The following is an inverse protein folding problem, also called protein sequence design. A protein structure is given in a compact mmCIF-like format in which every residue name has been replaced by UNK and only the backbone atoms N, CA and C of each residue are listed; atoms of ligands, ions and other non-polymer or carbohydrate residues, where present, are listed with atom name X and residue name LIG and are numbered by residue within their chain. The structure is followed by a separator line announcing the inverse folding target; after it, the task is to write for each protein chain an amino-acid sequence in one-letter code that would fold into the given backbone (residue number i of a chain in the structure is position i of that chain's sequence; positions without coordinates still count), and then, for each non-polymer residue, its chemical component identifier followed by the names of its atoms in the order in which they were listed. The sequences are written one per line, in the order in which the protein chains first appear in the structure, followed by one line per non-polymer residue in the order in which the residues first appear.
data_IF_203300147386
#
_entry.id   IF_203300147386
#
_cell.length_a   1.000
_cell.length_b   1.000
_cell.length_c   1.000
_cell.angle_alpha   90.00
_cell.angle_beta   90.00
_cell.angle_gamma   90.00
#
_symmetry.space_group_name_H-M   'P 1'
#
loop_
_entity.id
_entity.type
_entity.pdbx_description
1 polymer ?
#
# COMPACT_ATOMS: atom_id res chain seq x y z
N UNK A 1 6.29 -6.24 5.53
CA UNK A 1 6.94 -6.62 6.44
C UNK A 1 5.99 -6.66 7.76
N UNK A 2 5.87 -5.67 8.82
CA UNK A 2 5.16 -5.56 10.33
C UNK A 2 3.77 -5.75 9.72
N UNK A 3 3.06 -5.58 9.20
CA UNK A 3 1.63 -6.34 8.52
C UNK A 3 1.52 -7.60 8.62
N UNK A 4 2.49 -8.03 7.59
CA UNK A 4 2.25 -9.16 7.34
C UNK A 4 3.39 -10.05 7.83
N UNK A 5 3.97 -9.65 9.47
CA UNK A 5 4.14 -10.70 9.91
C UNK A 5 3.02 -10.34 11.26
N UNK A 6 2.13 -9.90 11.70
CA UNK A 6 1.10 -9.58 12.49
C UNK A 6 -0.55 -10.48 11.67
N UNK A 7 -0.54 -10.44 10.27
CA UNK A 7 -1.06 -11.37 9.79
C UNK A 7 -1.19 -12.81 10.60
N UNK A 8 0.32 -13.22 9.87
CA UNK A 8 0.69 -14.62 10.25
C UNK A 8 0.56 -14.92 11.40
N UNK A 9 0.79 -13.99 12.59
CA UNK A 9 0.89 -14.05 13.85
C UNK A 9 -0.55 -14.29 14.11
N UNK A 10 -1.39 -13.61 13.64
CA UNK A 10 -3.12 -13.58 13.93
C UNK A 10 -3.90 -15.12 13.36
N UNK A 11 -3.42 -15.62 11.93
CA UNK A 11 -3.51 -17.01 11.80
C UNK A 11 -3.05 -18.12 12.35
N UNK A 12 -1.87 -17.90 12.70
CA UNK A 12 -1.34 -18.50 13.64
C UNK A 12 -1.59 -19.15 15.12
N UNK A 13 -2.57 -18.27 15.66
CA UNK A 13 -3.22 -17.60 16.76
C UNK A 13 -4.41 -18.00 16.96
N UNK A 14 -5.32 -18.28 15.84
CA UNK A 14 -6.71 -18.63 15.68
C UNK A 14 -7.02 -18.37 16.69
N UNK A 15 -8.04 -19.41 17.23
CA UNK A 15 -9.29 -18.68 18.13
C UNK A 15 -8.38 -18.11 19.36
N UNK A 16 -7.56 -18.49 20.05
CA UNK A 16 -7.04 -18.48 21.25
C UNK A 16 -7.34 -16.57 21.54
N UNK A 17 -7.35 -15.41 21.14
CA UNK A 17 -6.99 -14.26 20.95
C UNK A 17 -7.99 -13.91 21.54
N UNK A 18 -8.44 -12.77 22.40
CA UNK A 18 -9.39 -12.00 23.23
C UNK A 18 -10.00 -11.14 21.34
N UNK A 19 -11.83 -11.01 21.99
CA UNK A 19 -12.11 -10.58 20.98
C UNK A 19 -11.89 -8.99 20.64
N UNK A 20 -11.26 -7.98 21.79
CA UNK A 20 -10.67 -7.06 21.27
C UNK A 20 -9.72 -6.82 21.38
N UNK A 21 -8.65 -7.27 21.53
CA UNK A 21 -7.30 -7.67 20.73
C UNK A 21 -7.22 -8.38 19.50
N UNK A 22 -8.07 -9.10 18.81
CA UNK A 22 -8.24 -9.28 17.67
C UNK A 22 -9.34 -8.03 17.10
N UNK A 23 -9.77 -7.71 17.41
CA UNK A 23 -10.51 -6.24 16.79
C UNK A 23 -9.29 -5.18 16.56
N UNK A 24 -8.46 -4.53 17.42
CA UNK A 24 -7.19 -3.93 17.65
C UNK A 24 -6.09 -4.09 16.52
N UNK A 25 -6.15 -5.48 16.44
CA UNK A 25 -5.14 -6.50 15.55
C UNK A 25 -5.14 -5.86 13.95
N UNK A 26 -6.41 -6.15 13.23
CA UNK A 26 -6.83 -6.05 12.33
C UNK A 26 -7.43 -4.58 12.09
N UNK A 27 -7.41 -3.65 13.05
CA UNK A 27 -7.58 -2.36 12.69
C UNK A 27 -6.09 -1.85 12.24
N UNK A 28 -5.20 -1.81 13.11
CA UNK A 28 -3.80 -1.94 12.98
C UNK A 28 -2.96 -2.26 11.82
N UNK A 29 -3.82 -3.51 11.42
CA UNK A 29 -2.92 -3.98 10.02
C UNK A 29 -3.49 -3.19 8.95
N UNK A 30 -4.52 -3.26 8.94
CA UNK A 30 -5.53 -2.50 8.17
C UNK A 30 -4.98 -1.15 7.98
N UNK A 31 -4.91 0.14 8.93
CA UNK A 31 -4.00 0.88 9.14
C UNK A 31 -2.08 0.56 8.32
N UNK A 32 -1.45 -0.25 8.80
CA UNK A 32 -0.34 -0.08 8.08
C UNK A 32 -0.12 -0.71 6.76
N UNK A 33 -0.91 -1.78 6.27
CA UNK A 33 -1.21 -1.95 4.88
C UNK A 33 -1.21 -0.80 4.08
N UNK A 34 -2.23 0.12 4.22
CA UNK A 34 -2.77 1.67 4.03
C UNK A 34 -1.83 2.50 3.89
N UNK A 35 -1.08 2.96 4.88
CA UNK A 35 0.43 3.59 5.20
C UNK A 35 1.69 3.26 3.95
N UNK A 36 1.28 1.89 3.98
CA UNK A 36 2.15 1.47 3.23
C UNK A 36 2.26 2.14 1.82
N UNK A 37 1.09 2.10 1.14
CA UNK A 37 0.91 2.44 -0.29
C UNK A 37 0.60 3.64 -0.26
N UNK A 38 0.01 4.45 0.77
CA UNK A 38 0.08 5.83 0.95
C UNK A 38 1.45 6.53 0.54
N UNK A 39 2.52 5.59 1.48
CA UNK A 39 3.87 6.21 1.47
C UNK A 39 4.88 6.02 -0.09
N UNK A 40 4.46 5.15 -0.35
CA UNK A 40 4.61 4.69 -2.02
C UNK A 40 4.68 5.70 -2.92
N UNK A 41 3.41 5.55 -2.87
CA UNK A 41 2.51 7.15 -3.44
C UNK A 41 3.17 7.98 -3.14
N UNK A 42 3.48 8.94 -2.28
CA UNK A 42 4.07 10.10 -2.13
C UNK A 42 5.65 10.51 -2.25
N UNK A 43 6.25 8.80 -2.31
CA UNK A 43 7.73 8.55 -2.85
C UNK A 43 7.28 8.59 -4.65
N UNK A 44 6.83 7.73 -5.33
CA UNK A 44 6.82 7.56 -6.59
C UNK A 44 6.33 9.35 -7.46
N UNK A 45 5.27 9.97 -6.76
CA UNK A 45 5.01 11.25 -6.94
C UNK A 45 6.09 12.28 -6.65
N UNK A 46 6.98 12.28 -5.38
CA UNK A 46 8.16 13.24 -5.55
C UNK A 46 9.13 12.89 -6.43
N UNK A 47 9.17 11.89 -6.94
CA UNK A 47 10.39 11.39 -7.79
C UNK A 47 9.82 11.73 -9.35
N UNK A 48 8.45 11.40 -9.47
CA UNK A 48 7.60 12.27 -10.64
C UNK A 48 7.90 13.82 -10.44
N UNK A 49 7.50 14.53 -10.06
CA UNK A 49 7.63 15.93 -9.99
C UNK A 49 9.12 16.19 -9.76
N UNK A 50 10.14 15.74 -9.51
CA UNK A 50 11.03 15.93 -9.39
C UNK A 50 11.77 16.20 -10.90
N UNK A 51 11.44 15.16 -11.32
CA UNK A 51 11.88 14.96 -12.91
C UNK A 51 11.23 16.29 -14.17
N UNK A 52 9.90 16.46 -13.23
CA UNK A 52 9.35 17.28 -13.94
C UNK A 52 9.60 18.54 -14.03
N UNK A 53 9.72 19.00 -12.95
CA UNK A 53 10.22 21.14 -12.59
C UNK A 53 11.96 19.98 -12.85
N UNK A 54 12.29 20.94 -13.71
CA UNK A 54 13.88 20.77 -13.78
C UNK A 54 14.22 22.08 -13.17
N UNK A 55 14.05 22.10 -11.35
CA UNK A 55 14.21 22.56 -10.56
C UNK A 55 15.32 22.86 -10.25
N UNK A 56 16.62 24.16 -10.16
CA UNK A 56 17.49 24.62 -9.56
C UNK A 56 17.60 23.72 -8.08
N UNK A 57 18.81 23.34 -7.52
CA UNK A 57 18.84 22.62 -6.07
C UNK A 57 18.83 23.66 -4.98
N UNK A 58 18.73 24.90 -5.40
CA UNK A 58 18.49 25.87 -4.04
C UNK A 58 17.16 26.31 -3.58
N UNK A 59 16.12 25.07 -3.19
CA UNK A 59 15.18 25.02 -2.30
C UNK A 59 15.45 25.54 -0.43
N UNK A 60 14.75 26.74 -0.46
CA UNK A 60 15.44 27.02 0.76
C UNK A 60 15.02 25.86 1.96
N UNK A 61 15.46 25.83 2.99
CA UNK A 61 15.61 24.18 4.07
C UNK A 61 13.82 24.22 4.46
N UNK A 62 13.35 25.77 4.57
CA UNK A 62 12.18 25.25 5.16
C UNK A 62 10.70 25.13 3.73
N UNK A 63 11.27 25.09 2.88
CA UNK A 63 10.55 24.71 1.97
C UNK A 63 10.59 23.12 1.91
N UNK A 64 11.31 22.36 1.61
CA UNK A 64 11.71 20.80 1.89
C UNK A 64 10.90 20.58 3.46
N UNK A 65 11.13 21.30 4.28
CA UNK A 65 10.87 20.71 5.98
C UNK A 65 9.06 21.07 5.77
N UNK A 66 8.59 22.04 5.40
CA UNK A 66 6.89 22.24 5.30
C UNK A 66 6.43 20.74 4.16
N UNK A 67 7.07 20.56 3.32
CA UNK A 67 6.83 19.42 1.97
C UNK A 67 6.99 18.14 2.67
N UNK A 68 7.85 18.00 3.67
CA UNK A 68 8.18 16.48 4.01
C UNK A 68 6.80 16.68 4.99
N UNK A 69 6.22 17.54 6.34
CA UNK A 69 5.45 17.70 6.68
C UNK A 69 4.27 17.41 5.81
N UNK A 70 3.68 18.22 4.97
CA UNK A 70 2.59 17.81 4.15
C UNK A 70 2.80 16.32 3.50
N UNK A 71 3.75 15.34 3.40
CA UNK A 71 3.81 14.26 2.53
C UNK A 71 3.50 13.23 4.27
N UNK A 72 4.14 13.61 5.41
CA UNK A 72 4.02 12.77 6.59
C UNK A 72 2.66 13.15 6.59
N UNK A 73 1.68 14.18 6.69
CA UNK A 73 0.44 14.23 7.04
C UNK A 73 -0.43 13.43 6.15
N UNK A 74 -0.56 13.59 4.94
CA UNK A 74 -0.90 12.68 4.05
C UNK A 74 -1.10 11.10 3.94
N UNK A 75 0.04 10.97 4.10
CA UNK A 75 0.87 9.24 4.33
C UNK A 75 0.85 9.06 5.33
N UNK A 76 0.40 9.41 6.53
CA UNK A 76 -0.39 8.95 8.10
C UNK A 76 -1.29 9.00 8.40
N UNK A 77 -2.14 10.31 8.10
CA UNK A 77 -3.63 10.97 8.22
C UNK A 77 -4.69 10.05 7.15
N UNK A 78 -4.62 10.18 5.76
CA UNK A 78 -5.41 9.24 5.11
C UNK A 78 -5.56 7.77 5.01
N UNK A 79 -4.45 6.97 5.82
CA UNK A 79 -4.37 5.45 6.19
C UNK A 79 -5.42 5.64 7.43
N UNK A 80 -5.11 6.63 8.83
CA UNK A 80 -5.73 6.50 9.64
C UNK A 80 -7.58 7.04 9.53
N UNK A 81 -7.75 7.96 8.94
CA UNK A 81 -8.51 8.12 8.89
C UNK A 81 -9.47 7.35 8.09
N UNK A 82 -9.29 6.38 6.95
CA UNK A 82 -9.94 5.28 6.31
C UNK A 82 -10.00 4.28 7.46
N UNK A 83 -9.07 3.83 8.31
CA UNK A 83 -9.21 3.10 9.05
C UNK A 83 -10.09 2.95 10.65
N UNK A 84 -9.97 4.69 11.16
CA UNK A 84 -10.96 5.17 11.63
C UNK A 84 -12.51 5.30 11.31
N UNK A 85 -12.90 5.70 9.98
CA UNK A 85 -13.96 5.54 9.35
C UNK A 85 -14.34 4.11 9.32
N UNK A 86 -13.59 2.95 8.95
CA UNK A 86 -14.01 1.49 8.84
C UNK A 86 -14.21 1.28 10.49
N UNK A 87 -13.52 0.95 11.35
CA UNK A 87 -13.61 1.03 12.93
C UNK A 87 -14.97 1.77 13.32
N UNK A 88 -15.21 2.89 13.42
CA UNK A 88 -16.58 3.59 13.70
C UNK A 88 -17.52 2.84 13.25
N UNK A 89 -17.82 2.73 11.69
CA UNK A 89 -19.08 1.63 11.08
C UNK A 89 -19.52 0.34 11.68
N UNK A 90 -17.98 0.20 11.90
CA UNK A 90 -18.40 -1.21 12.79
C UNK A 90 -18.75 -1.32 14.29
N UNK A 91 -19.28 -0.23 14.76
CA UNK A 91 -19.70 0.53 15.96
C UNK A 91 -20.94 0.67 15.52
N UNK A 92 -21.39 1.12 14.96
CA UNK A 92 -23.13 1.63 14.84
C UNK A 92 -24.04 0.29 15.40
N UNK A 93 -25.21 0.91 15.74
CA UNK A 93 -26.11 -0.23 15.98
C UNK A 93 -26.82 -0.89 14.62
N UNK A 94 -27.11 -1.56 14.72
CA UNK A 94 -27.72 -2.71 13.62
C UNK A 94 -29.04 -1.66 12.77
N UNK A 95 -29.95 -1.22 13.65
CA UNK A 95 -30.87 -0.16 12.54
C UNK A 95 -30.26 1.16 11.68
N UNK A 96 -29.16 1.44 12.85
CA UNK A 96 -28.36 2.93 12.04
C UNK A 96 -27.60 2.23 10.39
N UNK A 97 -27.33 1.38 10.38
CA UNK A 97 -26.74 0.67 9.29
C UNK A 97 -27.29 -0.08 8.12
N UNK A 98 -28.53 -0.02 8.09
CA UNK A 98 -29.40 -0.80 7.23
C UNK A 98 -29.29 -0.32 5.92
N UNK A 99 -28.75 1.00 5.56
CA UNK A 99 -28.53 1.30 4.15
C UNK A 99 -26.43 1.35 3.66
N UNK A 100 -25.55 0.40 5.08
CA UNK A 100 -24.19 0.80 4.72
C UNK A 100 -23.91 -0.72 5.52
N UNK A 101 -23.22 -0.73 4.53
CA UNK A 101 -22.21 -2.45 4.34
C UNK A 101 -21.43 -2.42 5.65
N UNK A 102 -21.72 -3.18 5.97
CA UNK A 102 -20.62 -3.25 7.66
C UNK A 102 -20.12 -3.87 7.31
N UNK A 103 -18.45 -3.63 8.25
CA UNK A 103 -17.13 -4.14 7.91
C UNK A 103 -17.30 -5.68 8.79
N UNK A 104 -17.78 -5.82 9.81
CA UNK A 104 -18.07 -7.27 10.68
C UNK A 104 -16.97 -7.54 11.35
N UNK A 105 -15.98 -6.80 11.59
CA UNK A 105 -14.36 -6.95 12.43
C UNK A 105 -14.78 -8.79 12.90
N UNK A 106 -13.85 -9.27 13.37
CA UNK A 106 -13.51 -10.50 14.24
C UNK A 106 -14.90 -11.35 14.38
N UNK A 107 -15.86 -11.78 13.18
CA UNK A 107 -16.95 -12.46 13.79
C UNK A 107 -16.14 -13.94 13.46
N UNK A 108 -15.42 -14.50 12.71
CA UNK A 108 -14.80 -15.71 12.21
C UNK A 108 -13.49 -15.87 12.42
N UNK A 109 -12.74 -14.99 11.82
CA UNK A 109 -11.11 -14.85 11.44
C UNK A 109 -10.73 -13.34 12.14
N UNK A 110 -9.76 -13.20 12.65
CA UNK A 110 -8.85 -12.03 13.08
C UNK A 110 -8.68 -10.81 11.62
N UNK A 111 -9.81 -10.77 11.06
CA UNK A 111 -9.38 -9.93 9.90
C UNK A 111 -11.20 -9.47 9.69
N UNK A 112 -11.27 -8.70 8.90
CA UNK A 112 -12.46 -8.43 8.26
C UNK A 112 -13.15 -10.19 7.71
N UNK A 113 -14.99 -10.27 7.78
CA UNK A 113 -15.82 -11.12 7.43
C UNK A 113 -16.03 -11.41 6.15
N UNK A 114 -16.47 -10.22 5.57
CA UNK A 114 -17.99 -9.65 4.39
C UNK A 114 -16.66 -9.94 3.30
N UNK A 115 -16.48 -10.61 2.34
CA UNK A 115 -16.07 -10.16 0.90
C UNK A 115 -15.99 -8.97 0.40
N UNK A 116 -17.49 -8.10 0.37
CA UNK A 116 -17.90 -7.10 -0.58
C UNK A 116 -17.25 -6.02 0.37
N UNK A 117 -17.00 -6.13 1.88
CA UNK A 117 -16.30 -5.05 2.74
C UNK A 117 -14.56 -4.83 2.55
N UNK A 118 -14.50 -5.96 2.49
CA UNK A 118 -12.85 -5.53 2.37
C UNK A 118 -12.76 -5.20 0.46
N UNK A 119 -13.63 -5.92 -0.19
CA UNK A 119 -13.40 -4.91 -1.62
C UNK A 119 -13.31 -3.78 -1.37
N UNK A 120 -14.39 -2.92 -0.96
CA UNK A 120 -14.85 -1.84 -0.71
C UNK A 120 -13.79 -1.01 0.09
N UNK A 121 -13.66 -1.31 1.41
CA UNK A 121 -12.93 -0.59 2.28
C UNK A 121 -11.66 -1.00 2.60
N UNK A 122 -11.21 -1.75 1.40
CA UNK A 122 -9.26 -2.15 1.37
C UNK A 122 -9.27 -2.58 -0.58
N UNK A 123 -9.79 -3.42 -0.81
CA UNK A 123 -8.98 -3.10 -1.81
C UNK A 123 -9.14 -2.31 -2.91
N UNK A 124 -10.28 -1.61 -2.91
CA UNK A 124 -10.90 -0.20 -3.74
C UNK A 124 -10.03 1.12 -3.08
N UNK A 125 -9.68 1.20 -2.32
CA UNK A 125 -8.60 2.44 -1.99
C UNK A 125 -6.78 2.20 -2.44
N UNK A 126 -6.53 0.85 -2.14
CA UNK A 126 -5.29 0.11 -2.36
C UNK A 126 -5.20 -0.02 -4.04
N UNK A 127 -6.41 -0.22 -4.78
CA UNK A 127 -6.05 -0.60 -6.25
C UNK A 127 -6.13 0.59 -6.67
N UNK A 128 -6.90 1.99 -6.19
CA UNK A 128 -6.59 3.51 -6.80
C UNK A 128 -5.32 3.63 -6.63
N UNK A 129 -4.85 3.83 -5.41
CA UNK A 129 -3.50 3.80 -4.90
C UNK A 129 -2.45 3.22 -6.49
N UNK A 130 -2.47 1.88 -6.77
CA UNK A 130 -2.01 1.87 -7.51
C UNK A 130 -1.87 1.70 -8.55
N UNK A 131 -2.70 2.20 -9.37
CA UNK A 131 -3.08 2.78 -10.67
C UNK A 131 -2.63 4.11 -11.08
N UNK A 132 -2.37 4.80 -9.63
CA UNK A 132 -1.86 6.29 -9.86
C UNK A 132 -0.46 5.89 -9.64
N UNK A 133 0.14 5.13 -8.52
CA UNK A 133 1.83 4.48 -9.17
C UNK A 133 2.09 3.97 -10.06
N UNK A 134 1.35 3.12 -10.84
CA UNK A 134 1.92 2.78 -12.20
C UNK A 134 1.86 4.26 -12.57
N UNK A 135 0.81 5.02 -13.06
CA UNK A 135 0.98 5.82 -13.93
C UNK A 135 2.33 6.71 -13.69
N UNK A 136 2.02 7.45 -12.92
CA UNK A 136 3.07 8.18 -12.25
C UNK A 136 4.67 7.47 -12.82
N UNK A 137 4.89 6.43 -12.45
CA UNK A 137 5.97 5.69 -12.72
C UNK A 137 6.08 5.59 -14.03
N UNK A 138 5.33 4.96 -15.01
CA UNK A 138 5.38 5.44 -16.45
C UNK A 138 5.67 6.41 -17.29
N UNK A 139 4.77 7.66 -16.73
CA UNK A 139 5.04 8.79 -16.80
C UNK A 139 6.97 9.39 -16.60
N UNK A 140 6.96 8.73 -15.22
CA UNK A 140 8.41 9.30 -15.21
C UNK A 140 9.38 8.55 -16.25
N UNK A 141 9.18 7.42 -16.01
CA UNK A 141 10.24 6.18 -17.15
C UNK A 141 10.11 7.52 -18.56
N UNK A 142 9.05 7.36 -19.13
CA UNK A 142 9.08 7.86 -20.37
C UNK A 142 9.58 9.59 -20.31
N UNK A 143 9.58 10.17 -18.81
CA UNK A 143 10.55 11.14 -19.20
C UNK A 143 11.97 11.11 -19.03
N UNK A 144 12.24 10.68 -18.46
CA UNK A 144 13.70 9.84 -18.38
C UNK A 144 13.97 8.90 -19.88
N UNK A 145 13.64 8.41 -20.32
CA UNK A 145 14.07 7.64 -21.40
C UNK A 145 13.62 8.75 -22.68
N UNK A 146 13.04 9.48 -22.76
CA UNK A 146 12.62 10.23 -23.75
C UNK A 146 13.37 11.67 -23.87
N UNK A 147 13.72 12.14 -22.09
CA UNK A 147 14.52 13.35 -21.81
C UNK A 147 16.22 13.20 -21.75
N UNK A 148 16.55 11.76 -21.55
CA UNK A 148 17.92 11.34 -21.68
C UNK A 148 18.74 11.56 -23.06
N UNK A 149 18.06 11.42 -23.69
CA UNK A 149 18.44 11.83 -25.10
C UNK A 149 18.73 13.14 -25.49
N UNK A 150 18.33 14.18 -24.39
CA UNK A 150 18.38 15.17 -24.75
C UNK A 150 19.75 16.44 -23.94
N UNK A 151 19.95 15.81 -22.65
CA UNK A 151 20.70 16.33 -22.25
C UNK A 151 22.07 15.90 -21.22
N UNK A 152 23.07 15.96 -21.56
CA UNK A 152 24.24 15.31 -21.51
C UNK A 152 24.62 15.80 -19.33
N UNK A 153 23.99 15.54 -18.77
CA UNK A 153 24.11 15.53 -17.37
C UNK A 153 24.08 14.40 -16.37
N UNK A 154 25.20 14.19 -16.12
CA UNK A 154 25.42 12.01 -15.92
C UNK A 154 24.96 11.91 -14.50
N UNK A 155 25.63 12.80 -13.66
CA UNK A 155 25.91 13.06 -12.33
C UNK A 155 24.57 12.81 -11.22
N UNK A 156 24.08 14.11 -11.15
CA UNK A 156 22.25 13.71 -10.59
C UNK A 156 21.41 12.88 -11.22
N UNK A 157 21.74 12.66 -12.02
CA UNK A 157 20.34 11.66 -12.74
C UNK A 157 20.85 10.27 -12.62
N UNK A 158 22.02 10.26 -12.04
CA UNK A 158 21.93 8.36 -11.96
C UNK A 158 21.55 7.91 -10.40
N UNK A 159 21.58 9.32 -9.25
CA UNK A 159 21.26 8.74 -7.69
C UNK A 159 19.77 8.98 -7.87
N UNK A 160 19.14 10.06 -8.91
CA UNK A 160 17.17 9.65 -9.11
C UNK A 160 17.06 8.58 -10.07
N UNK A 161 17.95 8.06 -10.73
CA UNK A 161 17.70 7.13 -11.63
C UNK A 161 17.73 5.88 -10.40
N UNK A 162 18.46 5.35 -10.06
CA UNK A 162 19.23 4.50 -8.80
C UNK A 162 17.67 4.80 -7.63
N UNK A 163 16.92 5.67 -7.66
CA UNK A 163 15.69 5.81 -6.36
C UNK A 163 14.82 5.38 -7.30
N UNK A 164 14.59 5.45 -8.97
CA UNK A 164 13.34 5.42 -9.77
C UNK A 164 13.20 3.66 -9.73
N UNK A 165 14.39 3.13 -9.81
CA UNK A 165 14.33 1.55 -9.79
C UNK A 165 13.93 1.37 -8.83
N UNK A 166 14.42 1.81 -7.76
CA UNK A 166 13.94 1.55 -6.20
C UNK A 166 12.46 1.40 -5.82
N UNK A 167 11.66 2.36 -6.15
CA UNK A 167 10.27 2.93 -6.40
C UNK A 167 9.30 1.84 -7.16
N UNK A 168 10.44 2.09 -8.50
CA UNK A 168 10.21 0.54 -9.67
C UNK A 168 9.83 -0.88 -8.81
N UNK A 169 10.96 -1.84 -8.35
CA UNK A 169 10.98 -2.68 -7.79
C UNK A 169 9.78 -2.90 -6.68
N UNK A 170 9.62 -1.43 -5.84
CA UNK A 170 8.82 -1.59 -5.04
C UNK A 170 7.28 -1.28 -5.10
N UNK A 171 6.84 -1.09 -6.32
CA UNK A 171 5.76 -0.55 -7.10
C UNK A 171 5.30 -2.50 -7.17
N UNK A 172 6.38 -2.80 -8.27
CA UNK A 172 5.75 -4.65 -8.84
C UNK A 172 5.94 -5.37 -7.64
N UNK A 173 6.97 -5.41 -6.70
CA UNK A 173 6.51 -6.32 -5.44
C UNK A 173 5.01 -5.64 -4.95
N UNK A 174 4.90 -4.87 -4.64
CA UNK A 174 3.58 -4.57 -3.54
C UNK A 174 2.54 -4.86 -4.80
N UNK A 175 2.26 -4.46 -5.90
CA UNK A 175 1.00 -4.23 -6.95
C UNK A 175 0.91 -6.02 -7.32
N UNK A 176 1.88 -6.52 -7.43
CA UNK A 176 2.21 -8.10 -8.09
C UNK A 176 1.27 -9.14 -6.55
N UNK A 177 2.26 -8.61 -5.40
CA UNK A 177 1.81 -9.53 -4.72
C UNK A 177 -0.16 -9.76 -4.12
N UNK A 178 -0.36 -7.78 -4.43
CA UNK A 178 -1.62 -7.36 -3.86
C UNK A 178 -2.73 -8.31 -4.95
N UNK A 179 -2.09 -8.48 -6.43
CA UNK A 179 -2.96 -8.88 -7.39
C UNK A 179 -3.18 -10.25 -7.25
N UNK A 180 -2.28 -10.89 -6.68
CA UNK A 180 -2.56 -12.31 -6.17
C UNK A 180 -3.21 -12.44 -5.12
N UNK A 181 -3.37 -11.58 -3.95
CA UNK A 181 -4.08 -11.30 -2.73
C UNK A 181 -5.52 -11.65 -3.41
N UNK A 182 -6.00 -10.86 -4.28
CA UNK A 182 -7.21 -10.22 -5.08
C UNK A 182 -7.75 -11.70 -5.76
N UNK A 183 -6.50 -12.62 -6.51
CA UNK A 183 -7.01 -13.55 -7.34
C UNK A 183 -7.23 -14.70 -6.34
N UNK A 184 -6.56 -14.51 -5.12
CA UNK A 184 -6.56 -15.92 -4.15
C UNK A 184 -7.95 -15.67 -3.55
N UNK A 185 -8.25 -14.54 -3.17
CA UNK A 185 -9.47 -14.22 -2.46
C UNK A 185 -10.93 -14.59 -3.62
N UNK A 186 -10.41 -14.15 -4.83
CA UNK A 186 -11.77 -13.98 -6.19
C UNK A 186 -12.25 -15.68 -6.46
N UNK A 187 -10.91 -16.09 -6.29
CA UNK A 187 -11.08 -17.52 -6.54
C UNK A 187 -11.33 -18.76 -6.08
N UNK A 188 -11.99 -18.44 -4.84
CA UNK A 188 -12.38 -19.13 -3.37
C UNK A 188 -11.59 -20.99 -3.07
N UNK A 189 -10.80 -20.93 -3.71
CA UNK A 189 -9.96 -22.00 -4.09
C UNK A 189 -9.27 -22.60 -2.92
N UNK A 190 -8.81 -23.81 -3.21
CA UNK A 190 -8.09 -25.18 -2.59
C UNK A 190 -7.06 -24.82 -1.68
N UNK A 191 -6.35 -25.08 -0.48
CA UNK A 191 -5.44 -24.60 -0.09
C UNK A 191 -3.85 -24.86 -1.00
N UNK A 192 -3.54 -25.05 -1.69
CA UNK A 192 -2.70 -25.68 -3.04
C UNK A 192 -2.32 -23.71 -3.94
N UNK A 193 -3.70 -23.18 -3.90
CA UNK A 193 -3.64 -22.07 -4.68
C UNK A 193 -3.33 -20.87 -3.53
N UNK A 194 -3.12 -21.13 -2.34
CA UNK A 194 -2.86 -19.72 -1.47
C UNK A 194 -1.28 -20.36 -1.01
N UNK A 195 -0.96 -21.84 -1.51
CA UNK A 195 0.75 -21.82 -1.32
C UNK A 195 1.07 -21.29 -2.79
N UNK A 196 0.56 -21.24 -3.55
CA UNK A 196 1.38 -20.86 -4.96
C UNK A 196 1.04 -19.43 -4.95
N UNK A 197 0.21 -19.04 -4.82
CA UNK A 197 0.51 -17.31 -4.55
C UNK A 197 1.22 -16.97 -3.50
N UNK A 198 1.07 -17.57 -2.61
CA UNK A 198 1.81 -17.49 -1.04
C UNK A 198 3.99 -17.43 -1.67
N UNK A 199 4.06 -18.57 -2.53
CA UNK A 199 5.20 -18.81 -2.82
C UNK A 199 5.91 -18.12 -4.02
N UNK A 200 4.84 -17.88 -4.88
CA UNK A 200 5.26 -16.65 -5.79
C UNK A 200 5.59 -15.52 -5.43
N UNK A 201 4.81 -15.27 -4.21
CA UNK A 201 5.03 -13.80 -3.54
C UNK A 201 6.36 -13.68 -2.86
N UNK A 202 6.65 -14.86 -1.82
CA UNK A 202 8.08 -15.03 -1.30
C UNK A 202 8.93 -14.57 -2.17
N UNK A 203 8.91 -15.67 -3.19
CA UNK A 203 10.03 -15.70 -4.37
C UNK A 203 10.00 -14.29 -5.11
N UNK A 204 9.08 -13.63 -5.28
CA UNK A 204 9.34 -11.96 -5.81
C UNK A 204 9.85 -11.49 -4.86
N UNK A 205 9.67 -11.44 -3.79
CA UNK A 205 10.33 -10.46 -2.89
C UNK A 205 11.85 -11.02 -2.09
N UNK A 206 12.26 -12.40 -2.22
CA UNK A 206 13.39 -12.45 -2.25
C UNK A 206 14.52 -12.09 -3.78
N UNK A 207 13.82 -12.56 -4.75
CA UNK A 207 14.62 -12.13 -5.92
C UNK A 207 14.73 -10.45 -6.12
N UNK A 208 13.90 -9.69 -5.14
CA UNK A 208 14.38 -8.05 -5.31
C UNK A 208 14.70 -8.48 -4.40
N UNK A 209 15.41 -8.72 -3.10
CA UNK A 209 16.24 -8.13 -1.94
C UNK A 209 17.63 -9.00 -2.54
N UNK A 210 17.66 -9.70 -3.28
CA UNK A 210 19.00 -10.27 -3.44
C UNK A 210 19.48 -9.28 -4.33
N UNK A 211 19.06 -8.77 -5.19
CA UNK A 211 19.43 -8.15 -6.55
C UNK A 211 19.36 -6.76 -6.25
#
# INVERSE_FOLDING_TARGET
MLGDVLLAATQLAGDRVPPAVCRALAVCMHFLFLSAFFWLNTMCFNIWWTFRDFRPTSLERGQEACRLRVYQVYAWGAPLALAGAGALLDRLPAAAAAGYLRPRFAVRRCWFYGDAEVLVYFFGPVGVLLLVNLALFVSTTRQLTCGLWRRDEVKSTSERAALGRVCAKLVVVMGVTWVADVVSWAAGGPAYLWYATSAVCIYIRICICVK
#
